data_IF_057918570919
#
_entry.id   IF_057918570919
#
_cell.length_a   1.000
_cell.length_b   1.000
_cell.length_c   1.000
_cell.angle_alpha   90.00
_cell.angle_beta   90.00
_cell.angle_gamma   90.00
#
_symmetry.space_group_name_H-M   'P 1'
#
loop_
_entity.id
_entity.type
_entity.pdbx_description
1 polymer ?
#
# COMPACT_ATOMS: atom_id res chain seq x y z
N UNK A 1 -12.74 -3.00 -22.35
CA UNK A 1 -12.30 -1.31 -21.40
C UNK A 1 -11.60 -1.21 -20.64
N UNK A 2 -11.40 0.12 -20.67
CA UNK A 2 -9.74 0.49 -19.67
C UNK A 2 -10.52 1.39 -18.93
N UNK A 3 -9.86 1.75 -17.58
CA UNK A 3 -10.36 2.07 -16.67
C UNK A 3 -9.08 3.09 -16.41
N UNK A 4 -8.76 4.34 -16.50
CA UNK A 4 -7.69 5.08 -16.13
C UNK A 4 -7.99 6.15 -14.91
N UNK A 5 -7.63 5.45 -13.55
CA UNK A 5 -7.33 6.41 -12.50
C UNK A 5 -6.37 7.43 -12.54
N UNK A 6 -5.38 7.65 -13.09
CA UNK A 6 -4.44 8.46 -13.68
C UNK A 6 -5.43 9.73 -13.93
N UNK A 7 -6.04 9.70 -14.64
CA UNK A 7 -7.02 10.77 -15.74
C UNK A 7 -7.92 10.95 -14.86
N UNK A 8 -8.71 10.32 -13.31
CA UNK A 8 -9.65 10.72 -12.78
C UNK A 8 -9.90 11.85 -12.37
N UNK A 9 -11.40 12.54 -12.41
CA UNK A 9 -11.48 13.88 -11.94
C UNK A 9 -11.23 13.96 -10.50
N UNK A 10 -12.46 12.80 -10.09
CA UNK A 10 -12.35 12.72 -8.52
C UNK A 10 -11.46 11.75 -7.83
N UNK A 11 -10.59 11.78 -8.65
CA UNK A 11 -9.36 10.17 -7.77
C UNK A 11 -9.12 10.80 -6.07
N UNK A 12 -8.55 12.15 -6.35
CA UNK A 12 -8.65 12.67 -4.53
C UNK A 12 -9.40 13.02 -4.16
N UNK A 13 -10.65 12.59 -4.32
CA UNK A 13 -11.95 13.11 -3.74
C UNK A 13 -12.82 12.15 -3.08
N UNK A 14 -13.33 10.82 -4.29
CA UNK A 14 -13.75 9.94 -4.16
C UNK A 14 -13.12 7.99 -4.01
N UNK A 15 -11.95 8.32 -4.48
CA UNK A 15 -11.18 7.33 -4.41
C UNK A 15 -11.79 6.33 -3.32
N UNK A 16 -11.87 6.95 -2.25
CA UNK A 16 -12.72 5.91 -0.89
C UNK A 16 -13.72 4.93 -0.83
N UNK A 17 -14.55 5.52 -1.92
CA UNK A 17 -15.80 4.27 -1.96
C UNK A 17 -15.95 3.99 -3.69
N UNK A 18 -14.84 4.04 -4.75
CA UNK A 18 -14.27 3.80 -5.75
C UNK A 18 -14.77 2.39 -5.81
N UNK A 19 -15.59 2.10 -7.17
CA UNK A 19 -15.11 0.43 -7.24
C UNK A 19 -14.14 0.01 -7.45
N UNK A 20 -13.45 0.49 -7.54
CA UNK A 20 -11.78 -0.21 -7.78
C UNK A 20 -11.01 -0.35 -6.43
N UNK A 21 -11.45 0.56 -5.59
CA UNK A 21 -10.87 0.30 -4.27
C UNK A 21 -11.60 -1.05 -3.72
N UNK A 22 -12.90 -1.30 -3.90
CA UNK A 22 -13.75 -2.63 -3.51
C UNK A 22 -12.75 -3.66 -4.30
N UNK A 23 -12.89 -3.44 -5.38
CA UNK A 23 -11.40 -4.36 -6.51
C UNK A 23 -10.32 -5.30 -5.94
N UNK A 24 -9.51 -3.65 -5.53
CA UNK A 24 -8.28 -3.89 -5.86
C UNK A 24 -7.65 -3.37 -4.06
N UNK A 25 -8.67 -3.25 -3.06
CA UNK A 25 -7.84 -2.42 -1.97
C UNK A 25 -7.63 -0.79 -2.14
N UNK A 26 -7.78 0.20 -1.03
CA UNK A 26 -7.35 1.68 -1.15
C UNK A 26 -5.58 1.62 -1.67
N UNK A 27 -5.95 2.71 -2.56
CA UNK A 27 -4.10 3.15 -2.35
C UNK A 27 -3.78 4.48 -1.50
N UNK A 28 -2.48 4.19 -1.05
CA UNK A 28 -2.25 5.18 0.08
C UNK A 28 -1.17 4.95 0.70
N UNK A 29 -0.42 5.89 1.61
CA UNK A 29 0.54 5.58 2.69
C UNK A 29 -0.30 5.33 3.81
N UNK A 30 -0.01 4.45 4.82
CA UNK A 30 -0.10 3.58 5.92
C UNK A 30 0.94 3.80 6.67
N UNK A 31 0.96 4.36 7.78
CA UNK A 31 1.68 4.54 8.63
C UNK A 31 1.84 3.06 9.70
N UNK A 32 2.71 2.17 10.11
CA UNK A 32 2.97 1.17 10.36
C UNK A 32 3.85 0.87 11.70
N UNK A 33 3.37 0.98 12.82
CA UNK A 33 4.21 1.14 13.69
C UNK A 33 4.93 -0.19 14.25
N UNK A 34 5.68 -0.37 15.01
CA UNK A 34 6.72 -1.62 15.56
C UNK A 34 5.89 -3.01 15.44
N UNK A 35 4.72 -2.80 16.53
CA UNK A 35 3.96 -3.76 16.86
C UNK A 35 3.08 -3.98 15.81
N UNK A 36 2.49 -3.18 15.22
CA UNK A 36 1.70 -3.74 13.82
C UNK A 36 2.75 -4.40 12.55
N UNK A 37 3.87 -3.74 12.51
CA UNK A 37 4.74 -4.58 11.91
C UNK A 37 5.07 -6.07 12.78
N UNK A 38 5.18 -6.55 13.27
CA UNK A 38 5.64 -7.46 13.95
C UNK A 38 4.33 -8.61 14.10
N UNK A 39 3.14 -7.73 14.07
CA UNK A 39 1.94 -8.57 13.91
C UNK A 39 1.99 -8.81 12.20
N UNK A 40 1.95 -7.91 11.41
CA UNK A 40 1.72 -8.65 9.85
C UNK A 40 3.18 -9.51 9.44
N UNK A 41 4.23 -9.74 10.08
CA UNK A 41 5.47 -10.73 10.13
C UNK A 41 4.56 -12.16 10.72
N UNK A 42 4.25 -11.78 11.71
CA UNK A 42 3.65 -12.84 12.36
C UNK A 42 2.49 -13.79 11.58
N UNK A 43 1.36 -13.14 11.07
CA UNK A 43 1.08 -13.44 9.82
C UNK A 43 1.24 -14.27 8.46
N UNK A 44 2.32 -13.45 8.41
CA UNK A 44 3.48 -14.42 7.20
C UNK A 44 4.30 -15.11 7.32
N UNK A 45 4.49 -15.50 8.46
CA UNK A 45 5.09 -16.42 9.06
C UNK A 45 4.03 -17.79 8.93
N UNK A 46 3.21 -17.25 9.10
CA UNK A 46 1.92 -18.74 9.53
C UNK A 46 1.00 -18.81 7.47
N UNK A 47 1.47 -17.87 6.79
CA UNK A 47 1.18 -18.05 5.36
C UNK A 47 -0.39 -17.64 5.47
N UNK A 48 -0.75 -16.43 6.67
CA UNK A 48 -2.11 -15.82 6.09
C UNK A 48 -2.13 -14.64 5.44
N UNK A 49 -0.96 -13.92 5.02
CA UNK A 49 -0.64 -12.89 4.40
C UNK A 49 0.79 -12.70 3.35
N UNK A 50 1.24 -12.27 2.15
CA UNK A 50 2.44 -12.01 1.71
C UNK A 50 3.24 -11.39 3.12
N UNK A 51 4.47 -11.87 3.06
CA UNK A 51 5.36 -10.68 3.07
C UNK A 51 4.94 -9.51 2.98
N UNK A 52 5.62 -8.40 3.51
CA UNK A 52 5.53 -7.13 3.36
C UNK A 52 7.22 -6.67 2.57
N UNK A 53 6.71 -6.02 1.43
CA UNK A 53 8.25 -5.64 0.47
C UNK A 53 8.22 -4.53 0.60
N UNK A 54 8.89 -3.63 1.31
CA UNK A 54 8.77 -2.34 1.15
C UNK A 54 10.43 -1.61 0.41
N UNK A 55 9.36 -1.52 -1.34
CA UNK A 55 10.34 -0.76 -1.88
C UNK A 55 10.43 0.82 -1.92
N UNK A 56 11.49 1.47 -1.85
CA UNK A 56 11.91 3.20 -1.90
C UNK A 56 11.10 3.42 -2.88
N UNK A 57 10.29 4.60 -2.68
CA UNK A 57 9.87 5.26 -4.37
C UNK A 57 10.99 6.84 -4.47
N UNK A 58 11.93 6.69 -5.06
CA UNK A 58 13.33 7.94 -4.86
C UNK A 58 14.50 7.56 -4.67
N UNK A 59 15.29 7.96 -4.94
CA UNK A 59 17.23 8.13 -4.81
C UNK A 59 17.15 7.38 -3.43
N UNK A 60 17.72 6.15 -3.24
CA UNK A 60 17.80 5.47 -1.87
C UNK A 60 19.09 6.63 -1.09
N UNK A 61 19.02 7.59 0.06
CA UNK A 61 19.74 8.14 0.44
C UNK A 61 20.80 6.63 0.95
N UNK A 62 21.39 6.14 0.54
CA UNK A 62 22.76 5.41 1.37
C UNK A 62 22.77 5.67 2.87
N UNK A 63 22.52 5.42 3.54
CA UNK A 63 22.79 5.72 5.14
C UNK A 63 24.05 5.39 4.95
N UNK A 64 25.12 7.01 5.30
CA UNK A 64 26.43 6.94 6.11
C UNK A 64 26.82 5.92 6.73
N UNK A 65 27.49 5.60 6.26
CA UNK A 65 28.52 4.49 6.99
C UNK A 65 29.62 5.13 8.49
#
# INVERSE_FOLDING_TARGET
>A
MLIDCDGCAVRDLQCGDCVMTVLLGRPGVHEVDDSERLALDALADSGLVPRLRLVPIGPTRRAAS
#
